data_IF_968582622894
#
_entry.id   IF_968582622894
#
_cell.length_a   1.000
_cell.length_b   1.000
_cell.length_c   1.000
_cell.angle_alpha   90.00
_cell.angle_beta   90.00
_cell.angle_gamma   90.00
#
_symmetry.space_group_name_H-M   'P 1'
#
loop_
_entity.id
_entity.type
_entity.pdbx_description
1 polymer ?
#
# COMPACT_ATOMS: atom_id res chain seq x y z
N UNK A 1 -2.13 12.78 0.15
CA UNK A 1 -2.74 11.73 0.42
C UNK A 1 -2.35 10.26 0.15
N UNK A 2 -1.86 9.67 1.22
CA UNK A 2 -1.50 7.95 1.30
C UNK A 2 -2.40 7.58 2.06
N UNK A 3 -2.37 6.16 1.23
CA UNK A 3 -3.24 4.78 2.14
C UNK A 3 -2.53 3.65 2.46
N UNK A 4 -2.88 3.03 3.84
CA UNK A 4 -2.19 2.45 4.49
C UNK A 4 -3.36 1.42 4.71
N UNK A 5 -2.95 -0.18 4.21
CA UNK A 5 -4.00 -0.78 4.19
C UNK A 5 -3.58 -2.20 4.53
N UNK A 6 -4.33 -2.22 6.05
CA UNK A 6 -3.08 -3.28 6.94
C UNK A 6 -4.38 -3.59 7.84
N UNK A 7 -4.74 -5.19 8.05
CA UNK A 7 -5.89 -5.70 9.01
C UNK A 7 -5.35 -5.57 10.74
N UNK A 8 -3.99 -5.36 10.65
CA UNK A 8 -3.23 -5.62 11.54
C UNK A 8 -3.28 -4.16 12.23
N UNK A 9 -3.80 -3.50 13.13
CA UNK A 9 -4.18 -1.94 13.64
C UNK A 9 -2.61 -1.34 14.07
N UNK A 10 -1.96 -2.34 14.70
CA UNK A 10 -0.35 -1.95 15.00
C UNK A 10 0.30 -1.93 14.23
N UNK A 11 0.85 -2.62 13.34
CA UNK A 11 1.42 -2.54 11.91
C UNK A 11 0.56 -1.12 11.32
N UNK A 12 -0.12 -0.81 10.84
CA UNK A 12 -0.97 -0.15 10.43
C UNK A 12 -0.64 1.43 10.90
N UNK A 13 -0.41 1.40 11.76
CA UNK A 13 0.02 2.78 12.88
C UNK A 13 1.49 2.64 12.92
N UNK A 14 1.93 1.68 13.02
CA UNK A 14 3.38 2.04 12.75
C UNK A 14 3.81 3.12 11.20
N UNK A 15 3.37 1.77 10.22
CA UNK A 15 3.41 2.79 9.57
C UNK A 15 3.28 4.15 8.99
N UNK A 16 2.04 4.45 9.38
CA UNK A 16 1.24 5.45 9.65
C UNK A 16 1.48 6.88 10.34
N UNK A 17 2.54 6.24 11.26
CA UNK A 17 3.86 7.37 12.02
C UNK A 17 4.99 8.00 11.73
N UNK A 18 5.20 6.43 10.61
CA UNK A 18 6.09 7.10 10.22
C UNK A 18 6.08 8.43 8.83
N UNK A 19 4.45 8.37 8.23
CA UNK A 19 4.67 9.10 7.00
C UNK A 19 3.94 10.48 7.53
N UNK A 20 4.80 11.70 7.59
CA UNK A 20 4.46 13.19 7.45
C UNK A 20 3.27 13.39 6.80
N UNK A 21 3.34 13.36 5.82
CA UNK A 21 1.97 13.50 5.00
C UNK A 21 0.60 13.30 5.41
N UNK A 22 -0.40 13.47 4.95
CA UNK A 22 -2.06 13.44 4.83
C UNK A 22 -2.16 11.37 4.82
N UNK A 23 -2.47 10.84 5.60
CA UNK A 23 -2.95 9.37 5.85
C UNK A 23 -3.82 9.09 5.95
N UNK A 24 -4.53 8.22 5.22
CA UNK A 24 -6.07 7.30 5.34
C UNK A 24 -5.57 6.11 6.29
N UNK A 25 -5.81 5.32 6.66
CA UNK A 25 -5.78 3.94 7.36
C UNK A 25 -6.32 3.15 7.11
N UNK A 26 -6.42 1.63 6.30
CA UNK A 26 -7.79 0.94 6.00
C UNK A 26 -7.33 -0.14 6.57
N UNK A 27 -8.72 -0.99 7.30
CA UNK A 27 -8.45 -2.19 7.89
C UNK A 27 -8.75 -3.28 6.63
N UNK A 28 -9.25 -3.36 5.72
CA UNK A 28 -9.56 -4.08 4.51
C UNK A 28 -9.43 -3.14 3.18
N UNK A 29 -9.39 -4.21 2.00
CA UNK A 29 -9.34 -3.91 0.61
C UNK A 29 -11.07 -2.99 -0.03
N UNK A 30 -11.68 -3.62 0.93
CA UNK A 30 -13.15 -3.29 0.11
C UNK A 30 -13.36 -1.61 0.27
N UNK A 31 -12.97 -1.09 1.62
CA UNK A 31 -12.62 -0.14 2.00
C UNK A 31 -11.78 1.42 0.92
N UNK A 32 -11.25 0.53 1.52
CA UNK A 32 -10.34 1.33 0.09
C UNK A 32 -10.25 1.83 -1.15
N UNK A 33 -10.40 0.68 -1.71
CA UNK A 33 -11.34 0.64 -3.40
C UNK A 33 -12.51 1.25 -3.76
N UNK A 34 -13.30 1.30 -2.50
CA UNK A 34 -14.72 2.31 -2.35
C UNK A 34 -14.60 3.94 -2.15
N UNK A 35 -13.38 3.81 -1.45
CA UNK A 35 -12.99 5.58 -1.15
C UNK A 35 -11.94 5.78 -2.70
N UNK A 36 -11.32 4.70 -3.26
CA UNK A 36 -10.81 5.14 -4.47
C UNK A 36 -11.59 5.12 -5.88
N UNK A 37 -12.95 4.60 -5.79
CA UNK A 37 -14.17 4.67 -6.90
C UNK A 37 -14.94 5.93 -6.35
N UNK A 38 -15.11 6.73 -5.64
CA UNK A 38 -15.56 8.00 -4.94
C UNK A 38 -14.33 8.96 -5.09
N UNK A 39 -13.63 8.98 -5.92
CA UNK A 39 -12.29 9.98 -6.28
C UNK A 39 -11.10 10.20 -5.42
N UNK A 40 -10.97 9.70 -4.17
CA UNK A 40 -10.09 9.87 -3.28
C UNK A 40 -8.71 9.01 -3.66
N UNK A 41 -8.00 9.58 -4.92
CA UNK A 41 -6.94 8.92 -5.40
C UNK A 41 -6.02 9.24 -4.62
N UNK A 42 -4.68 8.25 -3.90
CA UNK A 42 -4.03 8.23 -3.38
C UNK A 42 -2.86 8.92 -4.20
N UNK A 43 -1.37 9.04 -3.31
CA UNK A 43 -0.19 9.59 -4.16
C UNK A 43 0.68 7.83 -4.09
N UNK A 44 0.28 7.30 -3.19
CA UNK A 44 0.73 5.85 -2.68
C UNK A 44 0.28 5.11 -2.22
N UNK A 45 0.26 3.59 -1.98
CA UNK A 45 -0.39 2.86 -1.13
C UNK A 45 0.87 1.76 -0.70
N UNK A 46 0.76 1.96 0.66
CA UNK A 46 1.09 0.56 1.53
C UNK A 46 0.24 -0.23 2.30
N UNK A 47 0.72 -1.74 1.22
CA UNK A 47 -0.62 -2.31 0.85
C UNK A 47 -0.14 -3.98 1.88
N UNK A 48 -0.87 -4.26 2.77
CA UNK A 48 -0.51 -5.73 3.18
C UNK A 48 -0.88 -6.70 2.47
N UNK A 49 -0.05 -7.35 1.96
CA UNK A 49 -0.22 -8.56 1.23
C UNK A 49 -1.40 -9.67 1.57
N UNK A 50 -1.47 -9.93 2.44
CA UNK A 50 -2.52 -10.84 3.13
C UNK A 50 -3.25 -10.40 4.10
N UNK A 51 -4.23 -9.59 3.51
CA UNK A 51 -5.56 -9.00 4.45
C UNK A 51 -6.40 -9.90 4.11
N UNK A 52 -7.37 -10.28 5.69
CA UNK A 52 -8.48 -10.85 5.78
C UNK A 52 -9.95 -10.02 4.69
N UNK A 53 -10.76 -11.17 4.20
CA UNK A 53 -11.61 -11.10 3.42
C UNK A 53 -10.74 -10.54 1.50
N UNK A 54 -11.55 -10.08 0.76
CA UNK A 54 -10.61 -9.80 -0.68
C UNK A 54 -8.88 -9.76 0.07
N UNK A 55 -8.06 -10.03 -0.79
CA UNK A 55 -6.65 -10.23 -0.42
C UNK A 55 -6.27 -9.41 -1.52
N UNK A 56 -4.56 -8.69 -0.85
CA UNK A 56 -3.74 -8.04 -1.55
C UNK A 56 -3.79 -8.30 -2.91
N UNK A 57 -3.62 -9.33 -3.25
CA UNK A 57 -3.46 -9.76 -4.85
C UNK A 57 -4.76 -9.33 -5.79
N UNK A 58 -6.01 -9.25 -5.04
CA UNK A 58 -7.27 -8.89 -5.83
C UNK A 58 -7.54 -7.61 -5.98
N UNK A 59 -7.07 -6.84 -4.66
CA UNK A 59 -6.62 -5.04 -4.94
C UNK A 59 -6.14 -4.95 -5.89
N UNK A 60 -4.72 -5.55 -6.02
CA UNK A 60 -3.71 -5.11 -6.70
C UNK A 60 -4.34 -5.56 -8.33
N UNK A 61 -4.95 -6.91 -8.56
CA UNK A 61 -5.76 -6.83 -9.75
C UNK A 61 -6.74 -5.66 -9.99
N UNK A 62 -7.57 -5.32 -9.07
CA UNK A 62 -8.84 -4.28 -9.49
C UNK A 62 -7.89 -2.84 -9.79
N UNK A 63 -6.89 -2.59 -9.29
CA UNK A 63 -6.01 -1.11 -9.27
C UNK A 63 -5.83 -1.27 -11.00
N UNK A 64 -4.93 -2.52 -11.59
CA UNK A 64 -4.02 -2.90 -12.54
C UNK A 64 -5.42 -2.36 -13.58
N UNK A 65 -6.67 -2.96 -13.36
CA UNK A 65 -7.99 -2.71 -14.61
C UNK A 65 -7.98 -1.63 -14.64
N UNK A 66 -7.83 -0.29 -14.14
CA UNK A 66 -8.27 0.77 -14.71
C UNK A 66 -7.13 1.65 -15.19
N UNK A 67 -7.49 2.36 -15.88
CA UNK A 67 -6.12 3.06 -16.07
C UNK A 67 -5.82 4.46 -15.31
N UNK A 68 -6.60 4.99 -14.58
CA UNK A 68 -6.71 5.98 -13.70
C UNK A 68 -5.79 5.28 -12.48
N UNK A 69 -5.80 4.10 -12.01
CA UNK A 69 -5.43 3.46 -10.73
C UNK A 69 -4.54 3.41 -11.06
N UNK A 70 -4.01 2.22 -12.25
CA UNK A 70 -2.85 1.16 -12.73
C UNK A 70 -1.88 2.42 -12.42
N UNK A 71 -1.42 3.69 -12.92
CA UNK A 71 -0.43 4.11 -11.97
C UNK A 71 0.10 5.00 -10.62
N UNK A 72 -1.00 4.24 -9.86
CA UNK A 72 -0.51 4.56 -8.52
C UNK A 72 0.77 3.32 -7.48
N UNK A 73 1.38 4.01 -7.49
CA UNK A 73 2.71 3.14 -6.95
C UNK A 73 2.07 2.33 -5.72
N UNK A 74 2.39 1.16 -5.53
CA UNK A 74 2.22 0.59 -4.16
C UNK A 74 3.20 -0.02 -3.46
N UNK A 75 3.61 -0.31 -2.30
CA UNK A 75 4.68 -0.54 -1.38
C UNK A 75 3.70 -1.86 -0.91
N UNK A 76 4.56 -2.82 -1.09
CA UNK A 76 3.78 -4.02 -0.26
C UNK A 76 4.75 -4.07 1.11
N UNK A 77 3.81 -4.28 2.51
CA UNK A 77 4.47 -4.57 3.74
C UNK A 77 4.41 -6.24 3.83
N UNK A 78 4.80 -6.73 4.26
CA UNK A 78 4.75 -8.29 4.47
C UNK A 78 5.42 -8.73 5.71
N UNK A 79 5.07 -10.03 6.28
CA UNK A 79 6.59 -10.62 7.02
C UNK A 79 6.83 -12.42 5.83
N UNK A 80 6.36 -11.79 4.22
CA UNK A 80 6.29 -13.09 3.27
C UNK A 80 7.63 -12.61 2.86
N UNK A 81 8.38 -13.98 1.68
CA UNK A 81 9.37 -12.75 1.02
C UNK A 81 8.68 -12.79 -0.54
N UNK A 82 8.62 -11.57 -0.58
CA UNK A 82 8.47 -11.72 -2.47
C UNK A 82 9.28 -11.27 -2.98
N UNK A 83 9.52 -10.96 -4.46
CA UNK A 83 10.32 -10.54 -5.39
C UNK A 83 9.79 -9.55 -5.59
N UNK A 84 10.66 -7.85 -5.67
CA UNK A 84 9.66 -6.92 -6.27
C UNK A 84 9.10 -7.16 -7.71
N UNK A 85 10.29 -7.84 -8.80
CA UNK A 85 9.98 -8.61 -9.74
C UNK A 85 8.67 -8.78 -10.50
N UNK A 86 8.32 -9.69 -9.26
CA UNK A 86 6.95 -10.71 -9.54
C UNK A 86 6.29 -9.67 -9.64
N UNK A 87 5.78 -8.67 -9.23
CA UNK A 87 4.71 -8.13 -8.53
C UNK A 87 5.00 -6.89 -9.43
N UNK A 88 5.93 -5.95 -10.01
CA UNK A 88 6.10 -5.16 -10.56
C UNK A 88 5.03 -4.89 -11.85
N UNK A 89 4.40 -5.77 -12.10
CA UNK A 89 3.07 -5.92 -13.75
C UNK A 89 1.83 -5.23 -12.63
N UNK A 90 1.54 -5.18 -11.06
CA UNK A 90 0.87 -4.41 -10.53
C UNK A 90 0.91 -3.20 -9.88
N UNK A 91 1.74 -2.35 -10.49
CA UNK A 91 1.96 -1.11 -10.48
C UNK A 91 3.05 -1.07 -8.81
N UNK A 92 3.42 -2.54 -8.49
CA UNK A 92 4.27 -2.27 -7.35
C UNK A 92 5.64 -2.01 -7.36
N UNK A 93 6.14 -1.11 -6.64
CA UNK A 93 7.27 -0.40 -6.75
C UNK A 93 8.56 -0.79 -5.42
N UNK A 94 7.85 -1.54 -4.50
CA UNK A 94 8.90 -1.96 -3.37
C UNK A 94 8.06 -2.43 -2.79
N UNK A 95 9.35 -3.41 -1.63
CA UNK A 95 8.28 -4.65 -0.86
C UNK A 95 9.25 -4.41 0.45
N UNK A 96 8.66 -3.74 1.31
CA UNK A 96 9.07 -3.86 2.83
C UNK A 96 8.68 -5.28 3.58
N UNK A 97 9.54 -5.64 4.50
CA UNK A 97 9.51 -6.70 5.58
C UNK A 97 9.23 -6.11 6.71
N UNK A 98 8.40 -7.19 7.24
CA UNK A 98 7.16 -6.45 8.38
C UNK A 98 8.24 -6.22 10.08
N UNK A 99 9.29 -8.07 9.71
CA UNK A 99 10.46 -8.01 10.90
C UNK A 99 11.49 -6.78 10.71
N UNK A 100 11.77 -5.62 9.50
CA UNK A 100 13.01 -5.89 9.63
C UNK A 100 12.63 -3.90 8.83
N UNK A 101 11.46 -3.95 8.77
CA UNK A 101 11.47 -2.45 8.10
C UNK A 101 11.75 -1.27 9.20
N UNK A 102 12.01 -0.48 8.64
CA UNK A 102 12.45 0.97 9.70
C UNK A 102 11.74 2.14 8.79
N UNK A 103 11.71 3.18 9.71
CA UNK A 103 10.85 4.64 9.81
C UNK A 103 11.90 4.99 8.35
N UNK A 104 12.87 4.99 8.72
CA UNK A 104 14.00 5.42 7.17
C UNK A 104 13.70 5.09 6.17
N UNK A 105 13.21 3.76 5.98
CA UNK A 105 12.97 3.43 4.71
C UNK A 105 11.47 3.65 4.12
N UNK A 106 10.30 3.62 5.25
CA UNK A 106 8.97 4.32 4.98
C UNK A 106 9.02 5.72 4.39
N UNK A 107 9.93 6.34 4.75
CA UNK A 107 9.83 7.86 5.04
C UNK A 107 10.43 8.10 3.31
N UNK A 108 11.81 7.12 2.96
CA UNK A 108 12.25 6.88 1.60
C UNK A 108 11.14 6.92 0.60
N UNK A 109 10.34 5.85 0.68
CA UNK A 109 9.89 5.77 -0.40
C UNK A 109 8.34 7.12 -0.29
N UNK A 110 8.03 7.24 0.47
CA UNK A 110 7.55 9.02 0.48
C UNK A 110 8.46 10.02 -0.22
N UNK A 111 9.25 10.04 -0.21
CA UNK A 111 9.97 10.88 -1.02
C UNK A 111 10.23 10.52 -1.95
N UNK A 112 9.86 9.56 -2.24
CA UNK A 112 10.46 9.05 -4.10
C UNK A 112 8.96 9.02 -4.57
N UNK A 113 7.88 8.55 -4.05
CA UNK A 113 6.75 8.23 -4.60
C UNK A 113 5.57 9.42 -4.71
N UNK A 114 5.32 10.05 -3.59
CA UNK A 114 4.67 10.78 -3.24
C UNK A 114 4.85 12.70 -2.95
N UNK A 115 6.29 12.85 -3.61
CA UNK A 115 6.68 14.21 -3.87
C UNK A 115 6.05 14.67 -5.29
#
# INVERSE_FOLDING_TARGET
>A
MIFVIDDDEIMAECVARAIKEETRVFSNAIEAMQKITEGEIPELIFLDILLDGPDGFTFLNELASYEDTARIPVIIVSSLDFSEKDLSMYGVVGVLDKTTMSPKEIESYVWQYAK
#
